data_IF_088518951295
#
_entry.id   IF_088518951295
#
_cell.length_a   1.000
_cell.length_b   1.000
_cell.length_c   1.000
_cell.angle_alpha   90.00
_cell.angle_beta   90.00
_cell.angle_gamma   90.00
#
_symmetry.space_group_name_H-M   'P 1'
#
loop_
_entity.id
_entity.type
_entity.pdbx_description
1 polymer ?
#
# COMPACT_ATOMS: atom_id res chain seq x y z
N UNK A 1 -30.36 21.90 -31.16
CA UNK A 1 -30.80 20.59 -30.70
C UNK A 1 -29.16 18.93 -31.44
N UNK A 2 -27.94 18.93 -30.54
CA UNK A 2 -27.28 18.26 -31.14
C UNK A 2 -26.96 17.26 -29.52
N UNK A 3 -27.70 16.28 -29.17
CA UNK A 3 -28.07 15.45 -28.06
C UNK A 3 -26.39 15.16 -27.83
N UNK A 4 -25.43 15.35 -27.31
CA UNK A 4 -23.72 14.79 -26.42
C UNK A 4 -24.28 13.35 -26.19
N UNK A 5 -23.97 12.39 -26.85
CA UNK A 5 -23.76 11.06 -26.32
C UNK A 5 -23.26 11.20 -24.94
N UNK A 6 -24.07 11.09 -23.94
CA UNK A 6 -23.47 9.98 -23.26
C UNK A 6 -23.10 8.31 -23.50
N UNK A 7 -21.76 8.28 -23.80
CA UNK A 7 -21.57 7.00 -23.60
C UNK A 7 -20.76 6.39 -22.60
N UNK A 8 -21.95 5.85 -22.37
CA UNK A 8 -21.45 5.23 -20.99
C UNK A 8 -20.62 4.04 -21.49
N UNK A 9 -19.52 4.19 -20.67
CA UNK A 9 -18.11 3.65 -20.53
C UNK A 9 -18.22 2.04 -20.77
N UNK A 10 -18.06 1.17 -21.87
CA UNK A 10 -18.42 -0.34 -21.68
C UNK A 10 -17.51 -0.87 -20.53
N UNK A 11 -18.36 -2.25 -20.01
CA UNK A 11 -17.24 -2.86 -19.08
C UNK A 11 -15.95 -3.28 -19.59
N UNK A 12 -15.79 -3.20 -20.40
CA UNK A 12 -13.98 -3.26 -20.41
C UNK A 12 -13.06 -2.01 -20.01
N UNK A 13 -13.79 -1.19 -20.75
CA UNK A 13 -12.94 0.05 -20.37
C UNK A 13 -13.11 0.46 -18.77
N UNK A 14 -14.17 -0.17 -17.81
CA UNK A 14 -13.99 0.18 -16.37
C UNK A 14 -12.73 -0.78 -15.98
N UNK A 15 -13.06 -1.82 -16.04
CA UNK A 15 -12.23 -3.02 -15.51
C UNK A 15 -10.19 -2.30 -16.00
N UNK A 16 -10.00 -2.02 -17.29
CA UNK A 16 -8.65 -1.46 -18.21
C UNK A 16 -8.35 0.03 -17.37
N UNK A 17 -9.02 0.76 -16.92
CA UNK A 17 -8.74 2.17 -15.94
C UNK A 17 -8.31 1.86 -14.67
N UNK A 18 -9.05 0.81 -14.07
CA UNK A 18 -8.82 0.39 -12.71
C UNK A 18 -7.61 -0.22 -12.89
N UNK A 19 -7.05 -1.14 -13.59
CA UNK A 19 -5.55 -2.01 -13.61
C UNK A 19 -5.14 -1.24 -13.75
N UNK A 20 -4.89 -0.10 -14.74
CA UNK A 20 -3.78 0.87 -15.04
C UNK A 20 -3.73 1.76 -13.59
N UNK A 21 -4.55 2.25 -12.62
CA UNK A 21 -4.44 2.87 -11.40
C UNK A 21 -3.50 1.63 -10.68
N UNK A 22 -4.24 0.61 -10.90
CA UNK A 22 -3.51 -0.62 -9.48
C UNK A 22 -2.29 -0.69 -10.07
N UNK A 23 -1.43 -1.07 -11.02
CA UNK A 23 -0.07 -1.11 -11.67
C UNK A 23 0.43 0.05 -11.33
N UNK A 24 0.24 1.12 -11.72
CA UNK A 24 1.09 1.85 -11.55
C UNK A 24 1.38 2.78 -9.89
N UNK A 25 0.22 2.60 -8.96
CA UNK A 25 0.03 2.18 -7.56
C UNK A 25 0.98 1.31 -7.03
N UNK A 26 1.16 0.25 -7.52
CA UNK A 26 1.57 -1.16 -6.63
C UNK A 26 3.09 -0.79 -7.34
N UNK A 27 3.79 -0.30 -8.24
CA UNK A 27 5.11 0.22 -8.81
C UNK A 27 5.22 0.99 -7.89
N UNK A 28 4.59 2.14 -7.69
CA UNK A 28 5.16 3.37 -7.05
C UNK A 28 5.26 3.20 -5.59
N UNK A 29 4.96 1.74 -5.04
CA UNK A 29 4.78 1.14 -3.61
C UNK A 29 6.52 0.80 -3.42
N UNK A 30 6.78 -0.01 -4.80
CA UNK A 30 8.03 -0.42 -4.34
C UNK A 30 9.35 0.61 -4.92
N UNK A 31 8.82 2.01 -5.10
CA UNK A 31 10.08 3.11 -6.03
C UNK A 31 10.17 3.71 -4.81
N UNK A 32 9.84 3.84 -3.53
CA UNK A 32 10.41 4.57 -2.32
C UNK A 32 10.95 3.93 -1.88
N UNK A 33 12.60 4.66 -1.40
CA UNK A 33 13.30 4.22 -0.76
C UNK A 33 12.61 4.36 1.05
N UNK A 34 11.69 5.30 1.11
CA UNK A 34 10.70 5.47 2.60
C UNK A 34 10.33 3.75 3.24
N UNK A 35 10.01 2.91 2.08
CA UNK A 35 8.95 1.46 2.16
C UNK A 35 10.50 0.83 2.18
N UNK A 36 11.59 0.89 1.82
CA UNK A 36 13.08 -0.06 2.49
C UNK A 36 13.37 0.29 3.37
N UNK A 37 13.56 1.51 3.73
CA UNK A 37 14.08 1.98 5.10
C UNK A 37 13.35 1.02 6.47
N UNK A 38 11.82 1.52 6.28
CA UNK A 38 10.56 0.96 6.80
C UNK A 38 11.03 -0.47 6.97
N UNK A 39 10.64 -0.98 5.84
CA UNK A 39 11.28 -2.77 5.91
C UNK A 39 12.32 -3.31 6.63
N UNK A 40 13.89 -2.27 5.78
CA UNK A 40 15.01 -3.26 6.97
C UNK A 40 15.12 -2.94 8.27
N UNK A 41 14.22 -1.67 8.90
CA UNK A 41 14.33 -1.15 10.10
C UNK A 41 13.58 -2.37 10.80
N UNK A 42 12.42 -2.81 10.20
CA UNK A 42 11.38 -4.01 10.99
C UNK A 42 12.35 -4.82 11.01
N UNK A 43 13.32 -5.91 9.84
CA UNK A 43 13.40 -6.85 9.65
C UNK A 43 14.50 -6.60 10.88
N UNK A 44 15.23 -5.67 11.30
CA UNK A 44 16.44 -5.62 11.71
C UNK A 44 15.93 -5.95 13.49
N UNK A 45 14.73 -5.04 14.04
CA UNK A 45 14.27 -4.84 15.13
C UNK A 45 13.40 -6.49 15.38
N UNK A 46 13.38 -6.77 14.41
CA UNK A 46 12.24 -8.28 14.40
C UNK A 46 13.08 -9.28 14.74
N UNK A 47 14.30 -9.69 14.18
CA UNK A 47 15.28 -10.30 14.33
C UNK A 47 15.99 -10.00 15.52
N UNK A 48 16.84 -8.90 15.79
CA UNK A 48 17.38 -8.32 17.27
C UNK A 48 16.45 -9.14 18.41
N UNK A 49 14.79 -8.85 18.29
CA UNK A 49 14.20 -9.18 19.63
C UNK A 49 13.77 -10.55 19.64
N UNK A 50 13.75 -11.12 19.14
CA UNK A 50 13.61 -12.92 18.49
C UNK A 50 15.24 -13.11 19.09
N UNK A 51 16.09 -12.87 18.63
CA UNK A 51 17.37 -13.29 19.11
C UNK A 51 17.72 -13.80 20.35
N UNK A 52 17.43 -12.24 20.98
CA UNK A 52 17.68 -11.94 22.42
C UNK A 52 16.60 -13.30 23.32
N UNK A 53 15.10 -12.94 22.88
CA UNK A 53 14.35 -13.80 24.14
C UNK A 53 14.51 -15.45 23.73
N UNK A 54 14.65 -15.59 22.27
CA UNK A 54 15.68 -17.41 22.19
C UNK A 54 16.82 -17.71 22.69
N UNK A 55 17.70 -16.85 23.22
CA UNK A 55 18.76 -17.32 23.99
C UNK A 55 18.94 -16.69 25.25
N UNK A 56 17.81 -15.80 25.93
CA UNK A 56 17.38 -16.04 27.35
C UNK A 56 16.64 -16.93 28.09
N UNK A 57 15.09 -17.59 26.74
CA UNK A 57 14.41 -18.59 27.78
C UNK A 57 14.93 -20.18 27.30
N UNK A 58 16.13 -20.15 26.53
CA UNK A 58 16.33 -21.43 25.87
C UNK A 58 15.56 -22.79 25.40
N UNK A 59 14.57 -21.93 24.82
CA UNK A 59 13.73 -23.02 24.14
C UNK A 59 13.58 -22.77 22.98
N UNK A 60 13.12 -23.99 22.08
CA UNK A 60 12.90 -24.15 20.94
C UNK A 60 11.81 -24.00 20.65
N UNK A 61 10.93 -22.52 20.91
CA UNK A 61 9.66 -22.14 20.98
C UNK A 61 9.54 -20.93 19.83
N UNK A 62 8.60 -20.67 19.22
CA UNK A 62 8.35 -19.41 18.53
C UNK A 62 6.83 -18.44 19.07
N UNK A 63 6.09 -19.20 19.80
CA UNK A 63 5.31 -18.35 20.75
C UNK A 63 5.60 -17.41 20.76
N UNK A 64 6.72 -17.04 21.61
CA UNK A 64 6.89 -15.52 22.24
C UNK A 64 7.38 -14.59 20.90
N UNK A 65 8.14 -14.77 20.01
CA UNK A 65 7.90 -14.08 18.34
C UNK A 65 6.76 -13.72 17.80
N UNK A 66 5.41 -14.66 17.55
CA UNK A 66 3.99 -14.49 17.55
C UNK A 66 3.58 -13.23 18.23
N UNK A 67 3.96 -13.40 19.59
CA UNK A 67 2.80 -12.17 20.66
C UNK A 67 3.94 -11.41 20.29
N UNK A 68 5.09 -10.84 20.05
CA UNK A 68 5.99 -9.68 19.71
C UNK A 68 5.78 -9.15 18.37
N UNK A 69 4.91 -9.90 17.72
CA UNK A 69 4.89 -9.49 16.21
C UNK A 69 3.51 -8.85 16.06
N UNK A 70 2.60 -8.67 16.58
CA UNK A 70 1.47 -7.36 16.02
C UNK A 70 1.41 -6.25 16.91
N UNK A 71 2.42 -5.99 18.49
CA UNK A 71 2.44 -4.72 18.86
C UNK A 71 4.03 -4.52 17.45
N UNK A 72 5.17 -5.16 17.29
CA UNK A 72 5.82 -4.89 16.34
C UNK A 72 4.95 -3.73 14.90
N UNK A 73 3.70 -4.71 14.42
CA UNK A 73 3.51 -4.10 13.43
C UNK A 73 2.67 -3.06 13.21
N UNK A 74 2.07 -3.13 14.96
CA UNK A 74 1.72 -1.40 14.95
C UNK A 74 2.16 -0.52 14.84
N UNK A 75 3.50 -0.71 14.94
CA UNK A 75 4.00 0.43 15.59
C UNK A 75 4.62 0.67 13.41
N UNK A 76 5.34 -0.25 13.15
CA UNK A 76 5.58 -0.44 11.29
C UNK A 76 4.40 -0.02 10.37
N UNK A 77 3.36 -0.43 10.64
CA UNK A 77 1.79 -0.29 9.70
C UNK A 77 1.62 0.89 9.34
N UNK A 78 1.70 1.58 10.14
CA UNK A 78 1.22 3.20 9.91
C UNK A 78 2.58 3.80 9.03
N UNK A 79 3.63 3.59 9.38
CA UNK A 79 4.90 3.82 8.07
C UNK A 79 4.84 3.61 6.99
N UNK A 80 4.31 1.69 6.68
CA UNK A 80 4.25 1.58 5.38
C UNK A 80 3.08 2.03 4.95
N UNK A 81 1.79 2.53 5.17
CA UNK A 81 0.42 2.75 4.80
C UNK A 81 0.60 4.37 4.59
N UNK A 82 1.08 4.92 5.42
CA UNK A 82 0.97 6.40 5.27
C UNK A 82 1.25 7.24 4.03
N UNK A 83 2.42 6.39 3.35
CA UNK A 83 2.68 6.58 1.94
C UNK A 83 1.37 6.66 1.01
N UNK A 84 0.79 5.68 1.36
CA UNK A 84 -0.50 5.59 0.04
C UNK A 84 -1.22 6.83 -0.32
N UNK A 85 -1.05 7.65 0.99
CA UNK A 85 -2.30 9.00 0.85
C UNK A 85 -1.36 10.46 0.98
N UNK A 86 -0.20 10.00 1.72
CA UNK A 86 0.65 11.45 1.66
C UNK A 86 1.21 11.53 0.52
N UNK A 87 1.71 10.73 0.07
CA UNK A 87 2.55 10.90 -1.40
C UNK A 87 1.48 12.14 -2.49
N UNK A 88 0.22 11.32 -2.37
CA UNK A 88 -1.12 11.93 -3.31
C UNK A 88 -1.00 13.42 -2.91
N UNK A 89 -0.99 13.91 -1.75
CA UNK A 89 -1.07 14.98 -1.06
C UNK A 89 -0.20 16.02 -1.51
N UNK A 90 1.23 15.17 -1.15
CA UNK A 90 2.80 15.96 -1.34
C UNK A 90 2.82 16.40 -2.43
N UNK A 91 2.20 15.51 -3.64
CA UNK A 91 3.09 15.67 -5.12
C UNK A 91 1.80 16.11 -6.20
N UNK A 92 0.59 17.47 -5.44
CA UNK A 92 -0.43 17.63 -6.16
C UNK A 92 -1.20 17.03 -7.32
N UNK A 93 -0.85 15.43 -7.58
CA UNK A 93 -1.57 14.67 -8.37
C UNK A 93 -2.53 13.94 -8.09
N UNK A 94 -3.52 14.09 -6.82
CA UNK A 94 -4.72 14.32 -6.53
C UNK A 94 -5.65 15.22 -7.54
N UNK A 95 -5.03 16.25 -7.71
CA UNK A 95 -5.75 17.10 -8.86
C UNK A 95 -5.77 16.68 -10.06
N UNK A 96 -4.37 16.60 -10.59
CA UNK A 96 -4.17 15.38 -12.10
C UNK A 96 -4.92 13.99 -12.32
N UNK A 97 -5.20 13.32 -11.07
CA UNK A 97 -6.10 12.18 -11.00
C UNK A 97 -7.29 12.48 -11.56
N UNK A 98 -8.07 13.69 -10.89
CA UNK A 98 -9.69 13.75 -11.12
C UNK A 98 -10.08 14.67 -11.99
N UNK A 99 -8.84 15.26 -12.96
CA UNK A 99 -9.00 15.49 -14.40
C UNK A 99 -8.63 14.87 -15.25
N UNK A 100 -8.51 13.31 -15.12
CA UNK A 100 -8.81 12.50 -16.25
C UNK A 100 -10.13 11.84 -16.19
N UNK A 101 -10.25 11.40 -17.15
CA UNK A 101 -11.45 11.00 -17.69
C UNK A 101 -11.89 9.35 -16.98
N UNK A 102 -11.42 9.27 -15.53
CA UNK A 102 -11.40 8.02 -14.96
C UNK A 102 -12.44 8.69 -13.52
N UNK A 103 -13.40 7.39 -13.22
CA UNK A 103 -14.48 6.97 -12.44
C UNK A 103 -14.30 7.07 -10.79
N UNK A 104 -14.31 8.18 -9.92
CA UNK A 104 -13.57 8.17 -8.46
C UNK A 104 -13.73 6.57 -8.07
N UNK A 105 -15.09 5.58 -8.24
CA UNK A 105 -14.76 4.75 -8.44
C UNK A 105 -13.71 3.46 -8.09
N UNK A 106 -13.37 3.67 -9.81
CA UNK A 106 -12.06 3.20 -10.43
C UNK A 106 -10.35 3.19 -9.94
N UNK A 107 -10.85 4.90 -9.15
CA UNK A 107 -9.45 5.59 -8.70
C UNK A 107 -9.32 4.57 -6.80
N UNK A 108 -10.12 4.95 -6.35
CA UNK A 108 -10.74 3.83 -4.93
C UNK A 108 -10.65 2.00 -5.17
N UNK A 109 -10.55 1.55 -6.04
CA UNK A 109 -10.64 0.65 -6.58
C UNK A 109 -9.14 -0.04 -6.58
N UNK A 110 -8.46 1.01 -7.71
CA UNK A 110 -7.34 0.38 -7.97
C UNK A 110 -6.01 0.94 -7.14
N UNK A 111 -6.73 1.92 -6.02
CA UNK A 111 -5.89 2.41 -4.47
C UNK A 111 -6.33 1.17 -3.76
N UNK A 112 -7.15 0.84 -3.52
CA UNK A 112 -7.34 -0.37 -2.36
C UNK A 112 -6.89 -1.63 -2.76
N UNK A 113 -6.94 -2.27 -3.92
CA UNK A 113 -6.30 -3.01 -4.73
C UNK A 113 -4.23 -2.62 -4.40
N UNK A 114 -4.14 -1.95 -4.71
CA UNK A 114 -2.83 -1.96 -4.88
C UNK A 114 -2.32 -1.97 -3.29
N UNK A 115 -3.07 -1.37 -1.92
CA UNK A 115 -2.58 -1.28 -1.12
C UNK A 115 -3.19 -3.14 -0.26
N UNK A 116 -4.03 -3.54 -0.92
CA UNK A 116 -4.12 -5.08 -0.68
C UNK A 116 -2.54 -5.71 -1.06
N UNK A 117 -2.24 -5.68 -2.21
CA UNK A 117 -1.04 -6.37 -2.63
C UNK A 117 0.24 -6.07 -2.25
N UNK A 118 0.04 -5.11 -1.11
CA UNK A 118 1.05 -4.72 -0.89
C UNK A 118 1.78 -5.90 0.21
#
# INVERSE_FOLDING_TARGET
MTGGRTSAPTAPGFLAGTRVVFARELAATFDSNIAYVAAIGFLLLASSLFMNEFFLVGRLDMTPFFELLPPLFVLFLPAISMRLWAEDRRTRTFELLVTLPLRPLQLVLGKYGAALGL
#
